data_IF_252451997325
#
_entry.id   IF_252451997325
#
_cell.length_a   1.000
_cell.length_b   1.000
_cell.length_c   1.000
_cell.angle_alpha   90.00
_cell.angle_beta   90.00
_cell.angle_gamma   90.00
#
_symmetry.space_group_name_H-M   'P 1'
#
loop_
_entity.id
_entity.type
_entity.pdbx_description
1 polymer ?
#
# COMPACT_ATOMS: atom_id res chain seq x y z
N UNK A 1 -1.87 -27.26 11.58
CA UNK A 1 -3.14 -26.44 12.27
C UNK A 1 -2.21 -25.08 13.01
N UNK A 2 -1.88 -24.46 11.72
CA UNK A 2 -1.71 -23.14 12.44
C UNK A 2 -2.87 -21.95 12.14
N UNK A 3 -4.25 -22.70 12.19
CA UNK A 3 -5.13 -22.11 11.49
C UNK A 3 -5.55 -20.89 12.97
N UNK A 4 -5.06 -21.36 14.29
CA UNK A 4 -5.63 -20.81 15.48
C UNK A 4 -5.01 -19.53 15.96
N UNK A 5 -4.47 -18.84 15.14
CA UNK A 5 -3.66 -17.69 15.53
C UNK A 5 -3.42 -16.82 14.38
N UNK A 6 -3.68 -16.84 13.48
CA UNK A 6 -3.91 -15.37 12.19
C UNK A 6 -5.47 -15.22 12.14
N UNK A 7 -6.15 -13.97 12.51
CA UNK A 7 -7.05 -13.52 11.91
C UNK A 7 -6.66 -12.47 10.68
N UNK A 8 -5.36 -11.95 10.66
CA UNK A 8 -5.40 -10.62 9.50
C UNK A 8 -4.11 -11.50 8.63
N UNK A 9 -4.35 -10.80 7.47
CA UNK A 9 -2.91 -11.12 6.71
C UNK A 9 -3.18 -9.73 5.78
N UNK A 10 -1.90 -9.26 5.42
CA UNK A 10 -1.53 -8.40 4.53
C UNK A 10 -1.34 -8.91 2.94
N UNK A 11 -1.69 -8.64 1.50
CA UNK A 11 -1.26 -9.54 0.66
C UNK A 11 -0.91 -8.63 -0.13
N UNK A 12 0.46 -8.71 -0.69
CA UNK A 12 1.17 -7.72 -1.96
C UNK A 12 0.89 -9.13 -3.54
N UNK A 13 -0.34 -8.88 -4.31
CA UNK A 13 -0.77 -10.10 -5.13
C UNK A 13 0.05 -9.24 -6.35
N UNK A 14 0.60 -8.18 -6.77
CA UNK A 14 1.49 -7.57 -7.79
C UNK A 14 2.53 -6.62 -7.43
N UNK A 15 3.28 -6.79 -7.68
CA UNK A 15 4.60 -5.84 -8.11
C UNK A 15 4.52 -5.04 -9.20
N UNK A 16 3.46 -4.80 -10.34
CA UNK A 16 3.15 -3.77 -10.99
C UNK A 16 2.22 -2.61 -10.68
N UNK A 17 2.81 -1.08 -10.94
CA UNK A 17 2.05 -0.57 -10.75
C UNK A 17 2.62 0.54 -11.73
N UNK A 18 2.07 1.65 -12.49
CA UNK A 18 2.34 2.43 -13.55
C UNK A 18 3.01 3.78 -12.90
N UNK A 19 2.58 3.88 -11.61
CA UNK A 19 2.87 5.24 -10.61
C UNK A 19 4.11 5.70 -10.52
N UNK A 20 4.85 6.67 -10.88
CA UNK A 20 6.42 7.35 -10.37
C UNK A 20 6.47 7.78 -9.11
N UNK A 21 5.76 7.63 -8.49
CA UNK A 21 6.15 8.17 -6.25
C UNK A 21 7.24 8.39 -6.62
N UNK A 22 8.17 9.25 -5.91
CA UNK A 22 9.14 9.56 -5.85
C UNK A 22 9.52 8.55 -4.60
N UNK A 23 8.78 9.17 -3.35
CA UNK A 23 9.16 8.10 -2.16
C UNK A 23 8.59 6.44 -2.21
N UNK A 24 8.21 6.07 -3.28
CA UNK A 24 8.09 4.73 -3.31
C UNK A 24 9.13 3.88 -3.19
N UNK A 25 8.84 2.93 -2.13
CA UNK A 25 9.92 1.42 -2.05
C UNK A 25 10.30 0.84 -3.67
N UNK A 26 9.06 0.54 -4.52
CA UNK A 26 9.52 0.21 -5.58
C UNK A 26 10.55 0.58 -6.22
N UNK A 27 10.81 1.92 -6.15
CA UNK A 27 12.07 2.19 -6.86
C UNK A 27 13.35 1.72 -6.41
N UNK A 28 13.74 1.73 -5.22
CA UNK A 28 14.93 1.47 -4.67
C UNK A 28 14.65 0.95 -3.23
N UNK A 29 15.02 0.50 -2.74
CA UNK A 29 14.85 -0.25 -1.45
C UNK A 29 16.47 -0.38 -1.17
N UNK A 30 16.31 0.13 0.92
CA UNK A 30 17.96 -0.32 1.12
C UNK A 30 17.29 -1.22 2.17
N UNK A 31 18.27 -2.46 2.02
CA UNK A 31 18.42 -3.46 2.87
C UNK A 31 18.92 -2.97 4.14
N UNK A 32 18.31 -2.91 5.13
CA UNK A 32 18.63 -2.89 6.11
C UNK A 32 19.82 -3.55 6.98
N UNK A 33 20.02 -4.71 6.88
CA UNK A 33 21.14 -5.73 6.92
C UNK A 33 22.64 -5.83 6.72
N UNK A 34 22.22 -5.68 5.00
CA UNK A 34 23.53 -5.86 4.22
C UNK A 34 23.72 -4.04 4.34
N UNK A 35 22.72 -3.06 4.59
CA UNK A 35 23.04 -1.53 3.98
C UNK A 35 23.07 -1.25 2.56
N UNK A 36 22.41 -2.45 1.48
CA UNK A 36 23.15 -1.83 0.14
C UNK A 36 21.54 -1.86 -0.43
N UNK A 37 21.76 -0.77 -1.55
CA UNK A 37 20.15 -0.73 -2.22
C UNK A 37 20.03 -1.78 -2.88
N UNK A 38 18.82 -2.40 -3.16
CA UNK A 38 18.29 -3.22 -3.71
C UNK A 38 17.64 -2.73 -5.01
N UNK A 39 16.73 -3.56 -5.50
CA UNK A 39 15.95 -3.65 -6.66
C UNK A 39 14.21 -4.92 -6.42
N UNK A 40 13.26 -4.08 -5.67
CA UNK A 40 11.86 -4.85 -5.56
C UNK A 40 12.39 -5.53 -6.82
N UNK A 41 11.18 -7.10 -6.71
CA UNK A 41 10.93 -7.69 -7.96
C UNK A 41 10.31 -6.91 -8.73
N UNK A 42 10.17 -6.72 -9.82
CA UNK A 42 9.58 -6.37 -11.36
C UNK A 42 8.58 -7.49 -11.64
N UNK A 43 7.07 -6.92 -12.06
CA UNK A 43 6.13 -7.58 -13.39
C UNK A 43 6.21 -9.26 -12.63
N UNK A 44 5.78 -9.08 -11.27
CA UNK A 44 5.42 -10.57 -10.59
C UNK A 44 3.90 -10.06 -10.19
N UNK A 45 3.10 -11.65 -10.57
CA UNK A 45 2.05 -11.44 -9.80
C UNK A 45 1.72 -12.95 -9.41
N UNK A 46 1.07 -12.94 -8.47
CA UNK A 46 0.80 -14.12 -7.30
C UNK A 46 -0.42 -14.53 -8.24
N UNK A 47 -0.42 -16.26 -8.16
CA UNK A 47 -1.49 -16.75 -9.69
C UNK A 47 -2.30 -16.83 -8.31
N UNK A 48 -4.11 -16.71 -8.64
CA UNK A 48 -5.12 -16.57 -8.23
C UNK A 48 -5.52 -18.05 -7.23
N UNK A 49 -4.96 -19.35 -8.42
CA UNK A 49 -4.59 -20.40 -7.29
C UNK A 49 -3.89 -20.14 -5.83
N UNK A 50 -2.38 -19.77 -5.74
CA UNK A 50 -1.70 -19.39 -4.54
C UNK A 50 -2.46 -18.69 -4.28
N UNK A 51 -2.91 -17.37 -4.23
CA UNK A 51 -4.01 -16.56 -3.46
C UNK A 51 -5.13 -17.75 -2.22
N UNK A 52 -5.85 -18.11 -3.50
CA UNK A 52 -7.31 -18.72 -2.61
C UNK A 52 -6.55 -19.76 -1.73
N UNK A 53 -5.51 -20.68 -2.13
CA UNK A 53 -4.97 -21.67 -1.20
C UNK A 53 -4.32 -20.95 0.34
N UNK A 54 -4.03 -19.86 -0.37
CA UNK A 54 -3.11 -18.91 0.92
C UNK A 54 -4.40 -18.56 1.55
N UNK A 55 -5.63 -17.69 1.75
CA UNK A 55 -6.69 -17.50 2.41
C UNK A 55 -7.25 -18.72 3.01
N UNK A 56 -7.75 -19.95 2.06
CA UNK A 56 -8.36 -21.12 2.77
C UNK A 56 -7.18 -22.11 3.72
N UNK A 57 -6.30 -22.46 3.76
CA UNK A 57 -5.34 -22.49 4.60
C UNK A 57 -5.43 -21.37 5.93
N UNK A 58 -5.24 -20.62 5.62
CA UNK A 58 -5.42 -19.32 6.85
C UNK A 58 -6.46 -19.02 7.72
N UNK A 59 -7.67 -19.69 7.11
CA UNK A 59 -8.90 -19.23 7.86
C UNK A 59 -9.21 -19.81 9.14
N UNK A 60 -10.01 -19.15 9.73
CA UNK A 60 -10.38 -17.99 9.57
C UNK A 60 -10.24 -16.37 10.19
N UNK A 61 -10.45 -15.85 8.72
CA UNK A 61 -9.67 -14.81 8.68
C UNK A 61 -10.63 -13.69 8.90
N UNK A 62 -10.21 -12.65 9.50
CA UNK A 62 -11.65 -11.05 10.16
C UNK A 62 -11.00 -10.41 8.96
N UNK A 63 -9.89 -9.79 8.79
CA UNK A 63 -9.24 -8.81 8.02
C UNK A 63 -8.21 -9.19 6.91
N UNK A 64 -8.34 -8.94 5.61
CA UNK A 64 -7.65 -8.73 4.76
C UNK A 64 -6.96 -7.17 4.19
N UNK A 65 -5.70 -6.99 4.02
CA UNK A 65 -5.44 -5.80 3.29
C UNK A 65 -4.58 -6.25 2.35
N UNK A 66 -4.78 -5.76 0.79
CA UNK A 66 -4.16 -5.67 -0.25
C UNK A 66 -3.35 -4.21 -0.36
N UNK A 67 -2.53 -4.09 0.65
CA UNK A 67 -1.77 -2.36 0.18
C UNK A 67 -1.17 -2.04 -0.43
N UNK A 68 -0.31 -2.83 -1.21
CA UNK A 68 0.11 -1.74 -2.48
C UNK A 68 1.32 -1.70 -2.22
N UNK A 69 2.13 -2.10 -1.59
CA UNK A 69 3.79 -1.79 -0.91
C UNK A 69 4.27 -1.78 -2.08
N UNK A 70 4.11 -2.70 -3.25
CA UNK A 70 5.47 -2.93 -4.16
C UNK A 70 4.54 -2.91 -5.34
N UNK A 71 3.06 -2.71 -5.83
CA UNK A 71 2.46 -2.63 -6.91
C UNK A 71 1.07 -1.71 -6.69
N UNK A 72 0.05 -2.13 -7.82
CA UNK A 72 -1.06 -1.49 -7.03
C UNK A 72 -2.34 -2.68 -7.50
N UNK A 73 -2.73 -3.04 -6.92
CA UNK A 73 -3.31 -4.24 -6.50
C UNK A 73 -4.46 -4.46 -7.80
N UNK A 74 -4.69 -3.64 -8.08
CA UNK A 74 -6.14 -3.40 -9.20
C UNK A 74 -5.26 -3.68 -10.76
N UNK A 75 -4.19 -3.64 -10.79
CA UNK A 75 -3.41 -4.10 -12.37
C UNK A 75 -3.57 -5.70 -12.13
N UNK A 76 -3.46 -6.56 -11.07
CA UNK A 76 -3.86 -8.17 -10.98
C UNK A 76 -4.70 -8.72 -11.90
N UNK A 77 -4.44 -8.85 -13.39
CA UNK A 77 -5.37 -9.11 -14.07
C UNK A 77 -6.26 -10.03 -13.38
N UNK A 78 -6.37 -11.00 -12.25
CA UNK A 78 -7.32 -11.65 -11.87
C UNK A 78 -7.94 -11.08 -10.70
N UNK A 79 -7.66 -9.88 -9.97
CA UNK A 79 -7.70 -9.12 -9.03
C UNK A 79 -9.19 -9.27 -8.21
N UNK A 80 -10.39 -9.24 -9.28
CA UNK A 80 -11.56 -9.03 -8.97
C UNK A 80 -12.45 -10.11 -8.10
N UNK A 81 -11.57 -11.55 -9.02
CA UNK A 81 -11.90 -12.93 -8.74
C UNK A 81 -10.71 -13.45 -7.60
N UNK A 82 -9.80 -12.52 -6.97
CA UNK A 82 -9.20 -12.94 -5.87
C UNK A 82 -9.98 -12.03 -4.48
N UNK A 83 -10.34 -10.83 -5.20
CA UNK A 83 -11.16 -10.23 -3.70
C UNK A 83 -12.68 -10.53 -3.61
N UNK A 84 -13.62 -11.29 -4.67
CA UNK A 84 -14.74 -12.28 -4.39
C UNK A 84 -14.29 -13.18 -3.61
N UNK A 85 -13.01 -13.94 -4.10
CA UNK A 85 -13.13 -15.41 -2.96
C UNK A 85 -12.68 -15.09 -1.50
N UNK A 86 -11.66 -13.86 -0.99
CA UNK A 86 -11.36 -13.14 0.12
C UNK A 86 -13.01 -12.65 0.91
N UNK A 87 -13.72 -12.17 0.03
CA UNK A 87 -14.86 -11.50 0.75
C UNK A 87 -15.93 -12.47 0.85
N UNK A 88 -15.68 -13.86 0.76
CA UNK A 88 -16.83 -14.84 0.93
C UNK A 88 -16.08 -15.75 2.14
N UNK A 89 -14.99 -15.63 2.54
CA UNK A 89 -14.82 -16.36 3.89
C UNK A 89 -15.40 -15.83 4.74
N UNK A 90 -16.15 -17.17 5.74
CA UNK A 90 -16.55 -17.13 6.63
C UNK A 90 -15.96 -16.33 8.27
N UNK A 91 -16.94 -14.77 8.70
CA UNK A 91 -16.81 -14.10 9.59
C UNK A 91 -15.64 -13.18 9.22
N UNK A 92 -15.17 -12.95 7.84
CA UNK A 92 -14.39 -11.74 7.03
C UNK A 92 -15.55 -10.37 7.52
N UNK A 93 -14.67 -9.64 8.55
CA UNK A 93 -15.23 -8.43 8.61
C UNK A 93 -14.94 -7.18 8.18
N UNK A 94 -13.25 -7.28 7.42
CA UNK A 94 -12.88 -5.55 6.40
C UNK A 94 -12.20 -6.54 5.04
N UNK A 95 -12.15 -6.15 4.30
CA UNK A 95 -11.29 -6.27 3.02
C UNK A 95 -10.88 -4.82 2.82
N UNK A 96 -9.26 -4.29 3.28
CA UNK A 96 -9.02 -3.34 2.74
C UNK A 96 -8.27 -3.08 1.63
N UNK A 97 -8.22 -2.25 0.46
CA UNK A 97 -7.32 -1.96 -0.68
C UNK A 97 -7.09 -0.80 -0.88
N UNK A 98 -5.86 -0.73 -0.57
CA UNK A 98 -4.90 0.57 -1.01
C UNK A 98 -4.34 0.78 -2.89
N UNK A 99 -4.98 2.09 -3.36
CA UNK A 99 -4.34 2.20 -4.50
C UNK A 99 -4.79 3.16 -5.34
N UNK A 100 -3.59 3.56 -6.53
CA UNK A 100 -3.83 4.74 -6.92
C UNK A 100 -4.77 4.92 -7.92
N UNK A 101 -5.78 4.18 -8.29
CA UNK A 101 -6.97 3.97 -9.08
C UNK A 101 -6.82 4.75 -9.99
N UNK A 102 -5.79 4.83 -10.79
CA UNK A 102 -5.63 5.93 -12.39
C UNK A 102 -5.83 4.60 -13.31
N UNK A 103 -6.08 3.31 -12.67
CA UNK A 103 -6.29 2.42 -14.04
C UNK A 103 -7.11 1.75 -13.80
N UNK A 104 -7.91 0.96 -14.98
CA UNK A 104 -8.44 0.00 -15.49
C UNK A 104 -10.07 1.12 -15.41
N UNK A 105 -10.72 0.86 -16.08
CA UNK A 105 -11.63 1.64 -16.31
C UNK A 105 -13.12 1.35 -15.44
N UNK A 106 -14.18 2.71 -15.65
CA UNK A 106 -15.21 2.42 -14.49
C UNK A 106 -16.35 1.63 -13.99
N UNK A 107 -16.23 0.60 -15.28
CA UNK A 107 -17.05 -0.25 -15.22
C UNK A 107 -16.46 -1.77 -14.22
N UNK A 108 -15.01 -1.46 -14.02
CA UNK A 108 -14.48 -2.39 -13.85
C UNK A 108 -14.35 -2.01 -12.52
N UNK A 109 -14.15 -0.87 -11.53
CA UNK A 109 -14.74 -0.46 -10.33
C UNK A 109 -16.21 -0.19 -10.08
N UNK A 110 -16.93 -0.41 -10.71
CA UNK A 110 -18.22 -0.40 -10.73
C UNK A 110 -18.74 -1.76 -10.48
N UNK A 111 -17.91 -2.86 -10.91
CA UNK A 111 -17.87 -4.24 -10.51
C UNK A 111 -17.43 -4.84 -9.05
N UNK A 112 -16.08 -3.96 -8.43
CA UNK A 112 -15.60 -4.20 -7.56
C UNK A 112 -16.10 -3.55 -6.30
N UNK A 113 -16.83 -2.77 -6.78
CA UNK A 113 -18.50 -2.13 -5.85
C UNK A 113 -19.16 -2.85 -5.57
N UNK A 114 -19.47 -3.57 -6.61
CA UNK A 114 -20.91 -4.72 -6.48
C UNK A 114 -20.20 -6.02 -5.61
N UNK A 115 -19.22 -6.31 -5.97
CA UNK A 115 -18.82 -7.55 -5.24
C UNK A 115 -18.36 -6.69 -3.48
N UNK A 116 -17.48 -6.05 -3.15
CA UNK A 116 -17.49 -5.08 -1.86
C UNK A 116 -18.91 -4.98 -1.02
N UNK A 117 -19.76 -4.88 -1.45
CA UNK A 117 -21.19 -4.14 -1.00
C UNK A 117 -21.71 -5.32 -1.23
N UNK A 118 -22.16 -6.45 -1.72
CA UNK A 118 -22.71 -7.75 -1.36
C UNK A 118 -22.32 -8.78 -0.74
N UNK A 119 -21.03 -8.82 0.17
CA UNK A 119 -20.73 -9.46 1.22
C UNK A 119 -20.80 -8.64 2.34
N UNK A 120 -20.35 -7.67 2.42
CA UNK A 120 -20.41 -6.75 4.27
C UNK A 120 -21.23 -5.32 3.67
N UNK A 121 -22.77 -4.76 3.78
CA UNK A 121 -23.02 -3.89 3.98
C UNK A 121 -22.62 -2.73 4.10
N UNK A 122 -22.79 -1.70 3.85
CA UNK A 122 -22.10 -0.56 4.42
C UNK A 122 -23.26 -0.34 5.65
N UNK A 123 -22.62 0.09 6.54
CA UNK A 123 -23.55 0.50 7.93
C UNK A 123 -22.99 0.38 9.23
N UNK A 124 -21.93 -0.58 9.38
CA UNK A 124 -21.22 -0.32 10.53
C UNK A 124 -19.95 0.59 10.03
N UNK A 125 -19.55 1.86 11.16
CA UNK A 125 -18.38 2.33 10.75
C UNK A 125 -17.04 1.82 10.73
N UNK A 126 -17.17 1.00 11.86
CA UNK A 126 -15.78 -0.22 12.51
C UNK A 126 -15.78 -1.17 11.19
N UNK A 127 -17.32 -1.89 10.71
CA UNK A 127 -16.64 -3.00 9.90
C UNK A 127 -17.20 -2.49 8.53
N UNK A 128 -16.54 -3.08 8.01
CA UNK A 128 -17.32 -3.27 6.58
C UNK A 128 -15.82 -3.09 5.51
N UNK A 129 -15.96 -3.45 4.59
CA UNK A 129 -15.08 -3.16 3.10
C UNK A 129 -14.48 -1.98 2.47
N UNK A 130 -13.79 -1.83 2.55
CA UNK A 130 -13.17 -0.06 2.43
C UNK A 130 -12.13 -0.41 0.93
N UNK A 131 -12.23 0.87 0.01
CA UNK A 131 -11.25 0.87 -1.04
C UNK A 131 -10.80 2.25 -0.42
N UNK A 132 -9.08 2.49 -0.39
CA UNK A 132 -8.57 3.49 0.20
C UNK A 132 -8.25 4.43 -1.31
N UNK A 133 -8.78 5.26 -2.22
CA UNK A 133 -7.95 5.72 -3.18
C UNK A 133 -7.18 7.17 -2.60
N UNK A 134 -5.80 6.47 -3.23
CA UNK A 134 -4.82 7.69 -2.72
C UNK A 134 -4.41 8.67 -3.79
N UNK A 135 -5.16 9.77 -3.26
CA UNK A 135 -5.09 11.26 -3.53
C UNK A 135 -4.82 11.99 -3.04
N UNK A 136 -3.53 12.81 -3.55
CA UNK A 136 -2.87 13.50 -3.02
C UNK A 136 -2.75 15.09 -3.13
N UNK A 137 -3.56 14.96 -4.18
CA UNK A 137 -3.96 16.36 -4.39
C UNK A 137 -5.58 16.87 -4.80
N UNK A 138 -6.08 17.99 -5.17
CA UNK A 138 -7.76 18.20 -5.61
C UNK A 138 -8.09 18.59 -7.27
N UNK A 139 -6.67 18.60 -8.27
CA UNK A 139 -6.86 18.24 -9.45
C UNK A 139 -5.67 17.62 -9.86
N UNK A 140 -5.25 17.63 -11.48
CA UNK A 140 -4.34 16.62 -11.69
C UNK A 140 -2.82 17.63 -11.23
N UNK A 141 -2.89 18.91 -11.57
CA UNK A 141 -1.38 19.57 -11.08
C UNK A 141 -1.53 19.72 -9.85
N UNK A 142 -2.09 19.58 -8.71
CA UNK A 142 -1.72 19.01 -7.35
C UNK A 142 -1.37 17.95 -7.20
N UNK A 143 -2.35 16.90 -7.97
CA UNK A 143 -1.65 15.33 -7.73
C UNK A 143 -0.43 15.05 -8.30
N UNK A 144 -0.44 15.06 -9.30
CA UNK A 144 1.06 15.07 -9.82
C UNK A 144 2.41 15.61 -9.50
N UNK A 145 2.47 16.57 -8.72
CA UNK A 145 3.21 17.08 -7.63
C UNK A 145 4.07 15.38 -6.95
N UNK A 146 3.17 14.36 -6.61
CA UNK A 146 3.71 13.61 -6.09
C UNK A 146 3.49 11.71 -6.63
N UNK A 147 2.21 11.89 -6.96
CA UNK A 147 1.20 10.53 -7.74
C UNK A 147 1.76 10.97 -9.00
N UNK A 148 3.21 11.17 -9.40
CA UNK A 148 3.65 11.07 -11.12
C UNK A 148 3.07 9.94 -12.16
N UNK A 149 2.75 10.31 -13.60
CA UNK A 149 2.01 9.16 -14.05
C UNK A 149 0.66 8.35 -13.63
N UNK A 150 -0.25 9.59 -13.30
CA UNK A 150 -1.47 8.94 -12.47
C UNK A 150 -2.68 10.27 -13.17
N UNK A 151 -3.28 10.15 -13.08
CA UNK A 151 -4.12 10.47 -13.87
C UNK A 151 -5.90 11.41 -13.13
N UNK A 152 -5.69 12.14 -12.18
CA UNK A 152 -6.58 12.82 -11.39
C UNK A 152 -8.25 12.71 -11.82
N UNK A 153 -8.45 13.19 -12.85
CA UNK A 153 -10.25 12.79 -13.68
C UNK A 153 -10.33 11.69 -13.63
N UNK A 154 -9.35 10.75 -14.26
CA UNK A 154 -9.41 9.23 -13.89
C UNK A 154 -9.86 8.65 -12.89
N UNK A 155 -9.53 9.07 -11.87
CA UNK A 155 -9.76 8.61 -10.03
C UNK A 155 -10.66 8.65 -9.94
N UNK A 156 -10.95 10.01 -10.00
CA UNK A 156 -12.25 10.51 -9.59
C UNK A 156 -13.98 9.86 -10.68
N UNK A 157 -13.38 9.75 -11.50
CA UNK A 157 -14.48 9.21 -12.63
C UNK A 157 -14.73 7.21 -11.96
N UNK A 158 -14.05 6.78 -11.99
CA UNK A 158 -13.64 5.42 -11.23
C UNK A 158 -14.15 5.38 -9.93
N UNK A 159 -13.56 6.30 -9.10
CA UNK A 159 -14.38 6.60 -7.40
C UNK A 159 -15.71 6.62 -7.40
N UNK A 160 -16.13 7.75 -8.16
CA UNK A 160 -17.41 7.66 -8.73
C UNK A 160 -18.24 6.43 -9.28
N UNK A 161 -18.05 6.00 -10.42
CA UNK A 161 -18.59 4.59 -10.44
C UNK A 161 -18.39 3.73 -8.86
N UNK A 162 -17.49 3.24 -8.61
CA UNK A 162 -17.38 2.46 -7.22
C UNK A 162 -18.36 2.53 -6.36
N UNK A 163 -18.05 3.84 -6.08
CA UNK A 163 -19.34 4.18 -5.01
C UNK A 163 -20.59 4.35 -5.60
N UNK A 164 -20.73 4.82 -6.86
CA UNK A 164 -22.37 4.05 -7.32
C UNK A 164 -23.00 2.81 -7.46
N UNK A 165 -22.35 1.70 -6.94
CA UNK A 165 -22.39 0.47 -7.57
C UNK A 165 -22.16 0.22 -5.86
N UNK A 166 -22.56 0.51 -4.68
CA UNK A 166 -22.57 0.39 -3.69
C UNK A 166 -21.19 0.82 -2.60
N UNK A 167 -20.33 0.77 -3.10
CA UNK A 167 -18.70 0.81 -2.53
C UNK A 167 -18.82 1.82 -1.67
N UNK A 168 -17.79 1.81 -0.57
CA UNK A 168 -17.49 2.27 0.47
C UNK A 168 -15.68 2.92 -0.04
N UNK A 169 -15.83 4.15 -0.61
CA UNK A 169 -14.84 4.86 -1.11
C UNK A 169 -14.12 5.36 -0.12
N UNK A 170 -12.78 5.57 0.48
CA UNK A 170 -11.83 6.18 1.63
C UNK A 170 -11.26 7.52 0.50
N UNK A 171 -11.32 8.51 0.67
CA UNK A 171 -10.18 9.67 0.07
C UNK A 171 -8.71 9.36 0.89
N UNK A 172 -7.97 8.94 0.60
CA UNK A 172 -6.57 8.87 1.52
C UNK A 172 -5.70 9.57 0.92
N UNK A 173 -5.03 10.92 1.71
CA UNK A 173 -4.07 12.10 1.52
C UNK A 173 -3.31 12.02 2.28
N UNK A 174 -1.73 11.78 1.85
CA UNK A 174 -0.39 12.29 2.40
C UNK A 174 -0.48 13.64 2.69
N UNK A 175 -0.02 14.57 4.02
CA UNK A 175 0.31 15.32 3.91
C UNK A 175 1.28 16.33 4.00
N UNK A 176 1.70 16.92 2.74
CA UNK A 176 3.15 17.23 2.47
C UNK A 176 2.74 18.42 2.19
N UNK A 177 4.24 19.61 2.65
CA UNK A 177 4.28 20.74 2.40
C UNK A 177 3.30 21.45 1.60
N UNK A 178 3.11 20.98 -0.05
CA UNK A 178 2.62 21.77 -1.28
C UNK A 178 1.30 21.18 -1.12
N UNK A 179 0.61 20.56 -0.63
CA UNK A 179 -0.46 20.15 -0.25
C UNK A 179 -1.49 20.18 1.45
N UNK A 180 -0.65 20.62 2.02
CA UNK A 180 -1.44 20.73 3.40
C UNK A 180 -2.53 21.96 3.32
N UNK A 181 -2.16 22.94 2.76
CA UNK A 181 -3.35 23.97 2.93
C UNK A 181 -4.18 23.55 1.77
N UNK A 182 -4.36 22.59 1.07
CA UNK A 182 -5.43 21.95 -0.02
C UNK A 182 -6.66 20.84 1.39
N UNK A 183 -5.58 20.61 2.13
CA UNK A 183 -6.53 19.23 3.13
C UNK A 183 -8.29 19.78 3.27
N UNK A 184 -8.37 21.06 3.58
CA UNK A 184 -9.88 21.52 3.96
C UNK A 184 -10.90 21.05 2.63
N UNK A 185 -9.90 21.68 1.44
CA UNK A 185 -11.12 21.45 -0.12
C UNK A 185 -11.00 20.36 -0.69
N UNK A 186 -9.89 19.44 -0.11
CA UNK A 186 -10.13 17.79 -0.33
C UNK A 186 -11.17 16.78 0.42
N UNK A 187 -11.18 17.13 1.86
CA UNK A 187 -12.42 17.13 2.27
C UNK A 187 -14.30 17.36 2.16
N UNK A 188 -14.40 18.66 1.46
CA UNK A 188 -15.20 19.25 0.70
C UNK A 188 -15.67 18.08 -0.56
N UNK A 189 -14.71 18.11 -1.25
CA UNK A 189 -14.50 17.45 -2.82
C UNK A 189 -15.03 16.16 -1.97
N UNK A 190 -14.47 15.92 -1.07
CA UNK A 190 -14.64 13.92 -1.08
C UNK A 190 -16.12 13.96 -0.43
N UNK A 191 -16.52 15.30 0.12
CA UNK A 191 -18.37 14.72 0.52
C UNK A 191 -18.85 15.17 -0.81
N UNK A 192 -18.52 16.34 -1.24
CA UNK A 192 -19.25 16.22 -2.72
C UNK A 192 -19.45 14.85 -3.76
N UNK A 193 -18.44 14.21 -3.65
CA UNK A 193 -18.33 13.06 -4.63
C UNK A 193 -19.09 12.01 -4.03
N UNK A 194 -19.31 12.00 -3.01
CA UNK A 194 -19.86 10.90 -1.83
C UNK A 194 -18.76 9.73 -1.12
N UNK A 195 -17.60 10.11 -1.08
CA UNK A 195 -16.69 9.67 -0.41
C UNK A 195 -17.00 9.19 0.75
N UNK A 196 -17.31 7.68 1.30
CA UNK A 196 -17.61 6.99 2.80
C UNK A 196 -16.69 8.03 4.22
N UNK A 197 -15.47 8.35 3.83
CA UNK A 197 -14.33 9.15 4.59
C UNK A 197 -13.69 9.28 4.33
N UNK A 198 -12.79 10.79 4.71
CA UNK A 198 -11.30 11.21 4.69
C UNK A 198 -10.37 10.60 5.34
N UNK A 199 -9.63 10.16 4.74
CA UNK A 199 -8.61 9.51 5.81
C UNK A 199 -7.11 10.64 5.17
N UNK A 200 -6.61 11.25 6.73
CA UNK A 200 -5.22 11.82 6.32
C UNK A 200 -4.34 10.78 7.10
N UNK A 201 -3.33 10.18 6.19
CA UNK A 201 -2.57 9.16 6.48
C UNK A 201 -1.55 10.08 7.52
N UNK A 202 -0.55 8.77 8.31
CA UNK A 202 0.43 9.60 8.99
C UNK A 202 1.79 10.27 8.26
N UNK A 203 2.41 11.27 8.90
CA UNK A 203 3.77 11.78 8.54
C UNK A 203 4.78 10.69 8.66
N UNK A 204 4.89 9.57 9.46
CA UNK A 204 5.51 8.82 10.26
C UNK A 204 6.59 8.07 8.78
N UNK A 205 5.46 7.58 7.57
CA UNK A 205 5.81 7.31 6.78
C UNK A 205 7.26 8.64 5.58
N UNK A 206 6.98 9.39 6.23
CA UNK A 206 7.98 10.30 5.32
C UNK A 206 9.35 10.15 5.99
N UNK A 207 9.29 10.71 7.53
CA UNK A 207 10.97 9.89 8.10
C UNK A 207 11.44 8.77 8.05
N UNK A 208 10.73 8.10 7.77
CA UNK A 208 11.10 6.28 7.47
C UNK A 208 11.60 6.84 6.15
N UNK A 209 11.09 7.15 5.10
CA UNK A 209 11.53 7.27 3.70
C UNK A 209 12.95 8.46 3.36
N UNK A 210 12.73 9.72 4.51
CA UNK A 210 13.83 10.59 4.17
C UNK A 210 15.05 9.73 4.70
N UNK A 211 15.33 9.12 5.64
CA UNK A 211 16.47 7.79 6.08
C UNK A 211 17.05 7.15 4.78
N UNK A 212 15.95 6.59 4.53
CA UNK A 212 16.09 5.57 3.26
C UNK A 212 16.74 6.67 1.79
N UNK A 213 15.96 7.48 1.48
CA UNK A 213 16.63 8.28 0.59
C UNK A 213 17.86 8.97 0.79
N UNK A 214 18.19 9.21 2.13
CA UNK A 214 19.89 9.81 2.37
C UNK A 214 21.00 8.51 2.25
N UNK A 215 20.49 7.66 2.68
CA UNK A 215 21.33 6.74 2.30
C UNK A 215 21.50 5.83 0.68
N UNK A 216 20.04 6.13 0.23
CA UNK A 216 20.55 5.63 -1.40
C UNK A 216 21.38 7.01 -2.00
N UNK A 217 21.16 8.26 -1.50
CA UNK A 217 21.86 9.60 -1.98
C UNK A 217 23.23 9.40 -1.63
N UNK A 218 23.94 8.67 -0.26
CA UNK A 218 25.48 8.60 -0.12
C UNK A 218 25.82 7.97 -0.58
N UNK A 219 25.12 6.27 -1.29
CA UNK A 219 25.54 5.01 -1.82
C UNK A 219 25.62 5.25 -3.41
N UNK A 220 24.68 6.41 -3.93
CA UNK A 220 24.42 6.50 -5.51
C UNK A 220 24.93 8.04 -5.83
N UNK A 221 25.14 8.84 -5.56
CA UNK A 221 25.62 10.20 -5.67
C UNK A 221 24.06 11.36 -6.01
N UNK A 222 24.77 12.14 -6.58
CA UNK A 222 23.48 13.65 -6.37
C UNK A 222 22.69 13.35 -8.12
N UNK A 223 22.99 12.22 -8.60
CA UNK A 223 22.17 11.72 -9.66
C UNK A 223 20.51 11.53 -9.42
N UNK A 224 20.48 11.27 -8.39
CA UNK A 224 19.26 11.18 -7.32
C UNK A 224 18.04 11.91 -7.46
N UNK A 225 17.94 12.71 -7.98
CA UNK A 225 17.35 14.04 -8.27
C UNK A 225 15.52 13.76 -7.14
N UNK A 226 15.35 14.31 -5.62
CA UNK A 226 14.77 14.26 -5.32
C UNK A 226 13.97 15.46 -4.77
N UNK A 227 13.05 16.26 -4.93
CA UNK A 227 12.24 16.81 -4.63
C UNK A 227 11.85 16.66 -2.77
N UNK A 228 12.22 18.05 -2.49
CA UNK A 228 12.03 18.24 -0.82
C UNK A 228 10.56 17.65 -0.92
N UNK A 229 10.47 16.43 0.41
CA UNK A 229 9.28 15.82 1.29
C UNK A 229 9.02 16.31 1.99
N UNK A 230 7.97 17.37 2.62
CA UNK A 230 7.26 18.37 3.63
C UNK A 230 8.00 18.71 3.96
N UNK A 231 8.13 18.93 5.83
CA UNK A 231 8.73 19.45 6.63
C UNK A 231 10.07 18.94 7.30
N UNK A 232 10.38 18.05 6.46
CA UNK A 232 11.59 17.56 6.41
C UNK A 232 12.66 18.14 5.33
N UNK A 233 13.25 19.27 5.75
CA UNK A 233 14.58 19.69 4.68
C UNK A 233 15.46 18.71 4.95
N UNK A 234 15.42 17.53 4.74
CA UNK A 234 17.13 16.93 4.43
C UNK A 234 18.07 17.37 3.92
N UNK A 235 18.90 17.96 4.99
CA UNK A 235 19.87 18.32 4.22
C UNK A 235 20.72 17.46 4.18
N UNK A 236 20.75 17.03 2.54
CA UNK A 236 22.08 15.94 2.13
C UNK A 236 23.55 16.11 2.09
N UNK A 237 23.67 17.74 2.73
CA UNK A 237 25.04 18.14 2.17
C UNK A 237 25.94 18.08 3.75
N UNK A 238 24.95 17.94 4.67
CA UNK A 238 25.85 17.25 6.21
C UNK A 238 25.72 16.19 6.51
N UNK A 239 27.55 15.50 6.35
CA UNK A 239 27.41 13.91 6.63
C UNK A 239 26.97 13.44 7.50
N UNK A 240 26.99 14.51 8.76
CA UNK A 240 26.44 14.12 10.08
C UNK A 240 24.93 13.70 10.35
N UNK A 241 24.31 14.63 9.60
CA UNK A 241 22.86 14.31 9.43
C UNK A 241 22.71 13.12 8.14
N UNK A 242 23.00 12.81 7.47
CA UNK A 242 23.52 11.41 6.87
C UNK A 242 23.15 10.20 7.20
N UNK A 243 24.27 10.88 8.87
CA UNK A 243 24.79 9.54 9.18
C UNK A 243 23.67 9.06 10.83
N UNK A 244 23.33 10.32 11.08
CA UNK A 244 22.19 9.77 12.03
C UNK A 244 20.55 9.72 11.63
N UNK A 245 20.41 9.92 10.38
CA UNK A 245 19.57 9.48 9.61
C UNK A 245 19.75 7.82 9.35
N UNK A 246 20.49 7.98 8.79
CA UNK A 246 20.74 6.35 8.69
C UNK A 246 20.67 5.15 9.78
N UNK A 247 21.24 5.79 10.65
CA UNK A 247 21.14 5.40 12.53
C UNK A 247 19.48 4.75 12.70
N UNK A 248 19.10 6.01 12.79
CA UNK A 248 17.55 6.45 12.84
C UNK A 248 16.81 5.35 12.32
N UNK A 249 16.91 5.24 10.77
CA UNK A 249 16.61 4.36 10.19
C UNK A 249 17.07 2.73 10.57
N UNK A 250 17.54 2.24 11.10
CA UNK A 250 18.26 1.30 11.64
C UNK A 250 17.47 1.11 13.21
N UNK A 251 17.56 1.75 13.58
CA UNK A 251 16.45 1.83 14.76
C UNK A 251 15.33 1.20 14.44
N UNK A 252 14.76 2.07 13.43
CA UNK A 252 13.39 2.11 13.12
C UNK A 252 12.94 0.87 12.57
N UNK A 253 14.29 0.33 11.77
CA UNK A 253 13.81 -0.86 11.30
C UNK A 253 14.31 -2.67 12.06
N UNK A 254 14.86 -2.09 13.34
CA UNK A 254 15.16 -3.28 14.96
C UNK A 254 13.85 -2.98 14.92
N UNK A 255 12.94 -2.04 15.62
CA UNK A 255 11.63 -2.12 16.46
C UNK A 255 10.77 -3.13 15.47
N UNK A 256 10.47 -2.79 14.03
CA UNK A 256 10.13 -3.10 13.45
C UNK A 256 10.07 -5.29 13.27
N UNK A 257 11.15 -5.30 13.30
CA UNK A 257 11.25 -6.61 13.10
C UNK A 257 11.84 -7.40 14.41
N UNK A 258 11.67 -6.64 15.81
CA UNK A 258 11.37 -7.23 16.93
C UNK A 258 10.33 -7.20 17.81
N UNK A 259 9.09 -6.78 16.91
CA UNK A 259 7.68 -6.69 17.28
C UNK A 259 6.84 -8.26 17.60
N UNK A 260 6.60 -8.87 18.45
CA UNK A 260 6.59 -10.21 18.59
C UNK A 260 5.14 -10.51 17.78
N UNK A 261 4.13 -9.36 17.08
CA UNK A 261 3.16 -9.63 16.33
C UNK A 261 3.61 -9.98 14.89
N UNK A 262 4.89 -9.97 14.54
CA UNK A 262 5.54 -10.21 13.20
C UNK A 262 5.66 -11.53 13.33
N UNK A 263 6.14 -12.10 14.51
CA UNK A 263 6.98 -13.56 14.63
C UNK A 263 6.21 -14.59 13.96
N UNK A 264 5.08 -13.88 13.41
CA UNK A 264 4.07 -14.91 12.59
C UNK A 264 5.09 -15.53 11.03
N UNK A 265 5.78 -14.58 10.64
CA UNK A 265 6.51 -14.96 9.33
C UNK A 265 7.74 -15.66 9.64
N UNK A 266 8.30 -16.10 10.98
CA UNK A 266 9.27 -17.19 11.45
C UNK A 266 8.54 -18.71 11.35
N UNK A 267 7.44 -18.26 11.68
CA UNK A 267 6.87 -19.61 11.42
C UNK A 267 6.29 -20.32 10.27
N UNK A 268 5.68 -18.98 9.38
CA UNK A 268 5.39 -19.19 7.64
C UNK A 268 6.58 -20.30 7.28
N UNK A 269 7.89 -19.85 7.35
CA UNK A 269 8.72 -20.23 6.88
C UNK A 269 8.84 -21.94 6.91
N UNK A 270 8.58 -22.44 8.36
CA UNK A 270 8.64 -23.77 8.47
C UNK A 270 7.44 -24.59 7.89
N UNK A 271 6.17 -23.91 8.38
CA UNK A 271 5.14 -24.39 7.46
C UNK A 271 5.11 -24.52 5.58
N UNK A 272 6.15 -23.59 5.05
CA UNK A 272 6.24 -22.87 3.44
C UNK A 272 7.53 -24.45 3.29
N UNK A 273 8.06 -25.14 4.14
CA UNK A 273 9.20 -26.47 3.56
C UNK A 273 8.49 -27.30 3.81
N UNK A 274 7.21 -27.63 4.69
CA UNK A 274 6.40 -28.43 4.78
C UNK A 274 5.74 -28.63 3.57
N UNK A 275 5.06 -27.75 2.99
CA UNK A 275 4.31 -27.50 2.10
C UNK A 275 4.55 -26.82 0.49
N UNK A 276 5.95 -27.13 0.63
CA UNK A 276 6.86 -27.02 -0.69
C UNK A 276 6.23 -25.87 -1.31
N UNK A 277 6.04 -24.21 -0.45
CA UNK A 277 5.99 -23.19 -1.09
C UNK A 277 6.90 -22.47 -0.79
N UNK A 278 7.62 -21.99 -2.04
CA UNK A 278 8.84 -21.08 -1.95
C UNK A 278 8.46 -19.33 -2.03
N UNK A 279 7.86 -18.44 -0.63
CA UNK A 279 7.86 -17.73 -0.97
C UNK A 279 9.40 -16.73 -1.17
N UNK A 280 8.91 -15.63 -2.67
CA UNK A 280 10.02 -14.81 -2.54
C UNK A 280 11.01 -14.12 -1.82
N UNK A 281 10.54 -14.11 -0.22
CA UNK A 281 10.66 -13.58 0.74
C UNK A 281 12.14 -14.12 1.47
N UNK A 282 12.33 -15.25 1.09
CA UNK A 282 13.41 -16.00 1.48
C UNK A 282 14.53 -16.53 1.21
N UNK A 283 14.34 -15.31 0.04
CA UNK A 283 15.94 -15.50 -1.42
C UNK A 283 16.65 -14.35 -1.10
N UNK A 284 15.96 -13.21 0.37
CA UNK A 284 16.36 -11.68 1.24
C UNK A 284 17.30 -12.32 1.94
N UNK A 285 17.71 -13.09 2.30
CA UNK A 285 18.43 -13.46 3.35
C UNK A 285 19.77 -14.38 3.47
N UNK A 286 20.29 -14.50 2.18
CA UNK A 286 21.49 -15.27 2.45
C UNK A 286 22.50 -13.89 1.35
#
# INVERSE_FOLDING_TARGET
MLANFVDQLTIEVTSNCQAKCPGCIRHKVVNPITNRVEHPPKNINLTLEAHNRMIDEAAPLKFISYDGGFGDSPLHPDFLEMVKHAAQVEGMEILAISTNASMRNPKWWAELGRILNKYVPIGEIDRGHKVFFDLDGIDQKTQEMYRINTNFDKIIENAKAFIGAGGAACWKMIPFDFNKDLEERAKEMATEIGFFEFHRDRVQRIEQLGAQLAIIKKQHGDDVDFKTFGDVEINLSDEKDLQKNADKAKELVQDVFINPKLTVVQNLDKAKEDAGVTCSWSNMGN
#
